data_IF_319432195465
#
_entry.id   IF_319432195465
#
_cell.length_a   1.000
_cell.length_b   1.000
_cell.length_c   1.000
_cell.angle_alpha   90.00
_cell.angle_beta   90.00
_cell.angle_gamma   90.00
#
_symmetry.space_group_name_H-M   'P 1'
#
loop_
_entity.id
_entity.type
_entity.pdbx_description
1 polymer ?
#
# COMPACT_ATOMS: atom_id res chain seq x y z
N UNK A 1 -3.50 -7.95 8.53
CA UNK A 1 -2.87 -8.78 8.06
C UNK A 1 -1.52 -7.51 8.50
N UNK A 2 -0.23 -7.97 9.70
CA UNK A 2 0.57 -6.97 9.93
C UNK A 2 1.70 -6.91 8.89
N UNK A 3 1.67 -7.61 7.77
CA UNK A 3 3.04 -7.69 6.46
C UNK A 3 2.55 -6.46 5.86
N UNK A 4 1.27 -6.36 5.32
CA UNK A 4 0.12 -5.50 4.16
C UNK A 4 0.79 -4.00 4.44
N UNK A 5 -0.18 -4.18 6.20
CA UNK A 5 0.00 -2.87 6.78
C UNK A 5 0.99 -2.15 7.03
N UNK A 6 2.61 -3.10 7.71
CA UNK A 6 3.59 -2.70 7.40
C UNK A 6 4.53 -2.00 6.86
N UNK A 7 4.23 -2.67 5.17
CA UNK A 7 4.67 -2.45 3.98
C UNK A 7 3.82 -1.21 3.29
N UNK A 8 3.08 -0.97 3.43
CA UNK A 8 2.33 0.25 3.41
C UNK A 8 3.11 1.55 3.72
N UNK A 9 2.99 1.39 5.31
CA UNK A 9 3.56 2.30 5.95
C UNK A 9 4.92 2.85 5.54
N UNK A 10 5.62 1.74 5.39
CA UNK A 10 7.20 1.76 5.51
C UNK A 10 7.50 2.43 3.91
N UNK A 11 6.62 2.14 2.52
CA UNK A 11 6.76 2.56 1.32
C UNK A 11 6.19 4.34 2.03
N UNK A 12 5.22 4.23 2.03
CA UNK A 12 4.22 5.54 2.37
C UNK A 12 5.86 6.94 3.27
N UNK A 13 6.04 6.33 4.22
CA UNK A 13 7.12 7.35 5.01
C UNK A 13 8.05 6.94 3.92
N UNK A 14 9.18 5.79 3.49
CA UNK A 14 10.04 6.71 2.70
C UNK A 14 10.08 6.82 1.45
N UNK A 15 8.98 7.83 0.99
CA UNK A 15 8.27 8.21 0.28
C UNK A 15 8.23 9.83 0.15
N UNK A 16 8.17 10.03 1.63
CA UNK A 16 7.53 11.49 2.13
C UNK A 16 6.60 11.73 2.40
N UNK A 17 5.11 10.51 2.19
CA UNK A 17 4.17 10.98 1.86
C UNK A 17 3.25 10.85 3.32
N UNK A 18 2.32 11.80 3.23
CA UNK A 18 1.13 11.70 4.33
C UNK A 18 0.11 10.91 3.82
N UNK A 19 -0.60 10.27 5.20
CA UNK A 19 -1.92 9.17 4.69
C UNK A 19 -3.03 9.96 3.65
N UNK A 20 -3.17 11.58 3.74
CA UNK A 20 -4.37 11.77 3.37
C UNK A 20 -3.36 11.91 1.28
N UNK A 21 -2.25 12.42 1.25
CA UNK A 21 -1.59 12.42 -0.14
C UNK A 21 -1.73 11.12 -0.67
N UNK A 22 -1.42 9.96 -0.09
CA UNK A 22 -1.46 8.86 -0.82
C UNK A 22 -3.18 8.07 -1.05
N UNK A 23 -3.98 8.86 0.10
CA UNK A 23 -5.59 8.61 -0.72
C UNK A 23 -5.93 9.14 -1.78
N UNK A 24 -5.55 10.20 -1.91
CA UNK A 24 -6.06 10.75 -3.15
C UNK A 24 -4.83 10.60 -4.64
N UNK A 25 -3.92 9.83 -4.18
CA UNK A 25 -3.64 9.16 -5.58
C UNK A 25 -3.81 8.05 -6.06
N UNK A 26 -4.32 7.15 -4.87
CA UNK A 26 -5.30 5.82 -4.94
C UNK A 26 -6.81 6.06 -5.14
N UNK A 27 -7.28 7.12 -5.06
CA UNK A 27 -8.35 7.15 -5.11
C UNK A 27 -9.16 6.92 -3.34
N UNK A 28 -8.85 7.20 -2.34
CA UNK A 28 -9.39 6.41 -1.27
C UNK A 28 -9.04 7.69 -0.53
N UNK A 29 -10.14 7.80 0.64
CA UNK A 29 -9.98 8.51 1.89
C UNK A 29 -8.79 8.58 2.86
N UNK A 30 -8.41 9.77 3.53
CA UNK A 30 -7.41 9.48 4.60
C UNK A 30 -7.61 8.13 5.78
N UNK A 31 -8.74 8.14 6.18
CA UNK A 31 -8.90 7.36 7.16
C UNK A 31 -8.84 5.76 6.82
N UNK A 32 -9.38 5.90 4.97
CA UNK A 32 -9.02 4.23 4.05
C UNK A 32 -7.63 3.89 4.44
N UNK A 33 -6.44 4.79 4.17
CA UNK A 33 -5.16 4.57 4.10
C UNK A 33 -4.86 4.36 5.63
N UNK A 34 -5.23 5.17 6.82
CA UNK A 34 -5.13 5.09 8.28
C UNK A 34 -5.66 3.40 8.74
N UNK A 35 -6.85 2.83 7.94
CA UNK A 35 -7.36 1.58 8.77
C UNK A 35 -6.04 0.33 7.69
N UNK A 36 -5.47 0.59 6.59
CA UNK A 36 -4.62 0.11 5.93
C UNK A 36 -3.41 -0.36 6.97
N UNK A 37 -2.86 1.06 7.24
CA UNK A 37 -1.57 0.46 8.15
C UNK A 37 -1.69 0.14 9.41
N UNK A 38 -3.19 0.09 10.28
CA UNK A 38 -3.96 -0.36 11.69
C UNK A 38 -3.76 -1.53 11.04
N UNK A 39 -3.88 -2.66 10.35
CA UNK A 39 -4.43 -3.48 9.89
C UNK A 39 -5.88 -4.07 9.88
N UNK A 40 -6.35 -2.70 9.94
CA UNK A 40 -8.06 -2.95 10.10
C UNK A 40 -9.15 -3.65 9.17
N UNK A 41 -8.45 -3.13 7.73
CA UNK A 41 -9.12 -3.62 6.70
C UNK A 41 -8.22 -3.72 5.85
N UNK A 42 -8.38 -4.49 4.02
CA UNK A 42 -7.59 -4.45 3.36
C UNK A 42 -8.36 -3.33 2.38
N UNK A 43 -7.36 -2.61 1.12
CA UNK A 43 -7.94 -2.61 -0.10
C UNK A 43 -9.17 -3.05 -0.86
N UNK A 44 -9.36 -2.67 -1.73
CA UNK A 44 -10.23 -3.20 -3.17
C UNK A 44 -8.97 -3.18 -4.03
N UNK A 45 -9.41 -4.79 -4.95
CA UNK A 45 -8.34 -4.98 -5.57
C UNK A 45 -7.93 -3.48 -6.65
N UNK A 46 -8.65 -2.94 -6.94
CA UNK A 46 -7.96 -1.53 -8.02
C UNK A 46 -7.08 -0.55 -7.15
N UNK A 47 -7.57 -0.78 -5.75
CA UNK A 47 -6.52 0.41 -5.28
C UNK A 47 -5.52 -0.86 -4.44
N UNK A 48 -5.49 -1.86 -4.27
CA UNK A 48 -4.38 -2.62 -4.24
C UNK A 48 -3.35 -2.36 -5.38
N UNK A 49 -3.87 -2.74 -6.69
CA UNK A 49 -3.28 -2.27 -7.82
C UNK A 49 -2.59 -0.99 -7.80
N UNK A 50 -3.44 -0.22 -7.54
CA UNK A 50 -2.37 1.46 -7.70
C UNK A 50 -1.38 1.66 -6.71
N UNK A 51 -1.98 0.81 -5.48
CA UNK A 51 -0.78 1.09 -4.22
C UNK A 51 0.79 0.48 -4.83
N UNK A 52 0.53 -0.49 -5.14
CA UNK A 52 1.80 -1.49 -6.01
C UNK A 52 1.96 -0.66 -6.98
N UNK A 53 2.00 -0.29 -8.19
CA UNK A 53 2.39 0.30 -9.34
C UNK A 53 2.42 2.07 -8.81
N UNK A 54 1.93 2.81 -7.75
CA UNK A 54 2.63 3.99 -7.48
C UNK A 54 3.80 4.13 -6.85
N UNK A 55 4.37 2.83 -5.85
CA UNK A 55 5.43 3.01 -5.16
C UNK A 55 6.18 1.97 -6.29
N UNK A 56 5.85 1.42 -7.16
CA UNK A 56 6.40 0.31 -7.75
C UNK A 56 7.08 -0.86 -7.28
N UNK A 57 6.34 -1.45 -6.64
CA UNK A 57 6.30 -2.92 -6.37
C UNK A 57 5.04 -4.12 -6.50
N UNK A 58 5.62 -5.19 -6.47
CA UNK A 58 4.56 -5.86 -6.84
C UNK A 58 3.63 -6.08 -5.90
N UNK A 59 2.26 -6.83 -6.33
CA UNK A 59 0.82 -6.72 -5.85
C UNK A 59 1.58 -8.06 -4.47
N UNK A 60 2.11 -9.26 -4.80
CA UNK A 60 2.66 -10.19 -3.93
C UNK A 60 3.73 -9.59 -2.66
N UNK A 61 4.59 -8.50 -3.00
CA UNK A 61 5.52 -8.41 -2.37
C UNK A 61 4.55 -7.34 -1.36
N UNK A 62 3.25 -6.74 -0.87
CA UNK A 62 2.37 -5.65 -0.36
C UNK A 62 1.73 -6.79 0.36
N UNK A 63 1.57 -7.93 -0.36
CA UNK A 63 0.48 -9.02 0.86
C UNK A 63 1.37 -9.93 1.36
N UNK A 64 2.72 -9.80 1.33
CA UNK A 64 3.83 -10.94 2.03
C UNK A 64 3.70 -12.28 1.55
N UNK A 65 3.90 -12.23 0.01
CA UNK A 65 3.91 -13.48 -0.53
C UNK A 65 5.29 -13.75 -1.07
N UNK A 66 5.84 -12.28 -1.33
CA UNK A 66 7.37 -12.45 -1.58
C UNK A 66 8.07 -11.34 -0.89
N UNK A 67 9.25 -11.16 -0.91
CA UNK A 67 10.52 -10.59 0.19
C UNK A 67 10.74 -9.69 -0.83
N UNK A 68 10.90 -10.05 -2.43
CA UNK A 68 11.16 -9.32 -3.64
C UNK A 68 10.10 -8.23 -3.86
N UNK A 69 10.71 -7.01 -4.08
CA UNK A 69 9.48 -5.72 -4.44
C UNK A 69 9.44 -5.92 -5.97
N UNK A 70 10.15 -6.64 -7.05
CA UNK A 70 9.72 -6.39 -8.33
C UNK A 70 8.84 -6.50 -8.79
N UNK A 71 8.14 -5.96 -9.74
CA UNK A 71 7.57 -6.38 -10.55
C UNK A 71 7.59 -7.30 -11.43
N UNK A 72 6.59 -8.10 -11.26
CA UNK A 72 6.53 -9.67 -12.21
C UNK A 72 5.79 -9.05 -13.49
N UNK A 73 6.78 -8.80 -14.98
CA UNK A 73 6.20 -8.47 -15.85
C UNK A 73 6.14 -9.93 -17.22
#
# INVERSE_FOLDING_TARGET
MQIFAERIKTLRIAHGMTQEAVGKIVGVKRYSVCGYEKGNNYPEVPVLIALADYFGVSTDYLLGRTDNPEVNR
#
